data_IF_897084131830
#
_entry.id   IF_897084131830
#
_cell.length_a   1.000
_cell.length_b   1.000
_cell.length_c   1.000
_cell.angle_alpha   90.00
_cell.angle_beta   90.00
_cell.angle_gamma   90.00
#
_symmetry.space_group_name_H-M   'P 1'
#
loop_
_entity.id
_entity.type
_entity.pdbx_description
1 polymer ?
#
# COMPACT_ATOMS: atom_id res chain seq x y z
N UNK A 1 5.39 -46.91 38.71
CA UNK A 1 6.01 -45.26 38.92
C UNK A 1 4.78 -44.42 38.98
N UNK A 2 4.81 -43.48 39.62
CA UNK A 2 3.14 -42.84 39.79
C UNK A 2 3.14 -41.67 38.72
N UNK A 3 1.74 -41.65 38.42
CA UNK A 3 1.07 -40.64 37.32
C UNK A 3 2.46 -39.42 37.44
N UNK A 4 1.95 -38.84 38.22
CA UNK A 4 2.88 -37.26 38.52
C UNK A 4 4.08 -37.53 37.74
N UNK A 5 5.06 -38.89 37.77
CA UNK A 5 6.42 -38.87 37.31
C UNK A 5 6.47 -39.32 35.59
N UNK A 6 5.36 -39.77 35.22
CA UNK A 6 5.05 -40.26 33.94
C UNK A 6 4.55 -38.64 33.09
N UNK A 7 4.04 -38.04 33.53
CA UNK A 7 2.92 -36.66 33.33
C UNK A 7 4.64 -35.74 33.44
N UNK A 8 5.19 -35.95 34.19
CA UNK A 8 6.75 -34.72 33.64
C UNK A 8 7.40 -35.15 32.83
N UNK A 9 7.70 -36.55 33.08
CA UNK A 9 8.49 -36.96 31.47
C UNK A 9 7.89 -36.86 30.47
N UNK A 10 6.80 -37.01 29.97
CA UNK A 10 5.96 -36.21 28.96
C UNK A 10 5.66 -34.62 28.92
N UNK A 11 5.97 -33.85 29.60
CA UNK A 11 6.06 -32.65 29.38
C UNK A 11 7.35 -32.34 29.41
N UNK A 12 8.77 -32.60 29.92
CA UNK A 12 10.00 -32.42 29.29
C UNK A 12 10.08 -32.99 27.75
N UNK A 13 9.84 -34.41 27.53
CA UNK A 13 10.04 -34.76 26.02
C UNK A 13 9.00 -33.58 24.89
N UNK A 14 7.87 -33.04 25.13
CA UNK A 14 7.89 -32.04 24.24
C UNK A 14 8.31 -30.81 24.74
N UNK A 15 8.64 -30.60 25.56
CA UNK A 15 9.85 -29.19 25.86
C UNK A 15 10.72 -29.35 25.13
N UNK A 16 11.50 -30.28 25.26
CA UNK A 16 12.37 -30.80 24.53
C UNK A 16 11.92 -30.98 22.84
N UNK A 17 10.98 -31.23 22.64
CA UNK A 17 10.89 -31.58 21.17
C UNK A 17 10.50 -30.18 20.38
N UNK A 18 9.90 -29.38 21.38
CA UNK A 18 9.78 -28.30 20.70
C UNK A 18 10.68 -26.86 20.83
N UNK A 19 11.76 -26.68 21.82
CA UNK A 19 13.15 -26.19 21.54
C UNK A 19 13.66 -26.78 20.69
N UNK A 20 13.99 -28.05 20.39
CA UNK A 20 14.88 -28.59 19.07
C UNK A 20 14.23 -28.09 17.95
N UNK A 21 12.58 -28.41 17.50
CA UNK A 21 12.01 -27.75 16.92
C UNK A 21 12.78 -25.96 16.45
N UNK A 22 12.29 -25.71 17.09
CA UNK A 22 12.79 -24.00 17.27
C UNK A 22 14.29 -23.56 16.99
N UNK A 23 15.23 -24.38 17.49
CA UNK A 23 16.85 -24.62 17.18
C UNK A 23 16.90 -24.87 15.55
N UNK A 24 16.19 -25.49 14.97
CA UNK A 24 15.93 -25.97 13.32
C UNK A 24 15.74 -24.77 12.74
N UNK A 25 14.51 -24.53 13.03
CA UNK A 25 14.21 -23.46 12.19
C UNK A 25 14.83 -22.38 12.23
N UNK A 26 15.89 -22.02 13.59
CA UNK A 26 16.30 -20.66 13.21
C UNK A 26 18.15 -21.16 12.74
N UNK A 27 18.65 -22.08 13.23
CA UNK A 27 19.61 -22.64 11.76
C UNK A 27 19.34 -22.30 10.00
N UNK A 28 17.50 -23.09 9.90
CA UNK A 28 17.28 -22.61 8.70
C UNK A 28 17.06 -21.16 8.24
N UNK A 29 16.42 -20.57 9.12
CA UNK A 29 16.53 -19.43 8.66
C UNK A 29 17.89 -18.76 8.80
N UNK A 30 19.03 -18.94 9.72
CA UNK A 30 20.16 -17.79 9.33
C UNK A 30 20.69 -19.12 7.70
N UNK A 31 20.79 -19.72 7.54
CA UNK A 31 21.04 -20.55 6.32
C UNK A 31 20.71 -19.78 5.34
N UNK A 32 19.16 -19.45 5.10
CA UNK A 32 18.82 -18.93 4.23
C UNK A 32 19.34 -17.39 3.86
N UNK A 33 19.32 -17.25 4.96
CA UNK A 33 19.84 -15.26 5.18
C UNK A 33 21.31 -15.61 4.48
N UNK A 34 22.13 -16.61 5.33
CA UNK A 34 23.78 -16.56 4.73
C UNK A 34 23.85 -17.49 2.83
N UNK A 35 22.50 -17.07 2.73
CA UNK A 35 22.49 -17.93 1.08
C UNK A 35 22.51 -15.95 0.28
N UNK A 36 21.82 -15.68 1.16
CA UNK A 36 20.99 -14.51 0.51
C UNK A 36 22.46 -13.49 0.35
N UNK A 37 22.94 -13.31 1.27
CA UNK A 37 24.38 -12.32 1.34
C UNK A 37 25.16 -12.88 1.22
N UNK A 38 25.87 -14.10 0.21
CA UNK A 38 27.02 -14.44 0.07
C UNK A 38 26.80 -15.89 -1.02
N UNK A 39 25.84 -15.30 -1.41
CA UNK A 39 25.24 -16.46 -2.59
C UNK A 39 25.49 -15.82 -4.19
N UNK A 40 25.62 -16.34 -5.03
CA UNK A 40 25.57 -16.43 -6.83
C UNK A 40 24.84 -15.16 -7.01
N UNK A 41 23.73 -14.86 -6.54
CA UNK A 41 22.58 -14.04 -7.61
C UNK A 41 22.66 -12.75 -6.53
N UNK A 42 23.14 -11.83 -7.24
CA UNK A 42 22.96 -10.34 -6.91
C UNK A 42 21.71 -9.84 -6.67
N UNK A 43 21.03 -10.07 -7.59
CA UNK A 43 19.45 -9.70 -7.90
C UNK A 43 18.62 -10.50 -6.79
N UNK A 44 18.93 -11.90 -6.53
CA UNK A 44 18.48 -12.50 -5.28
C UNK A 44 18.50 -11.58 -4.03
N UNK A 45 19.66 -11.04 -3.89
CA UNK A 45 20.01 -10.64 -2.70
C UNK A 45 19.49 -9.31 -2.48
N UNK A 46 19.23 -8.46 -3.38
CA UNK A 46 19.42 -6.87 -3.86
C UNK A 46 17.37 -6.84 -3.36
N UNK A 47 17.16 -8.19 -4.09
CA UNK A 47 15.57 -8.06 -3.83
C UNK A 47 14.91 -8.18 -2.57
N UNK A 48 16.00 -9.63 -1.86
CA UNK A 48 15.90 -9.66 -0.18
C UNK A 48 15.53 -9.04 0.50
N UNK A 49 17.00 -7.96 0.00
CA UNK A 49 16.86 -6.86 1.44
C UNK A 49 16.15 -5.56 1.25
N UNK A 50 15.78 -4.99 -0.32
CA UNK A 50 14.51 -4.18 -0.48
C UNK A 50 13.25 -4.63 0.13
N UNK A 51 12.75 -5.88 -0.09
CA UNK A 51 11.85 -6.02 0.62
C UNK A 51 11.70 -6.27 1.68
N UNK A 52 12.56 -6.69 2.89
CA UNK A 52 12.93 -7.13 4.10
C UNK A 52 12.85 -5.35 4.60
N UNK A 53 13.57 -4.54 3.97
CA UNK A 53 13.76 -2.98 4.78
C UNK A 53 12.50 -2.41 4.49
N UNK A 54 11.42 -2.75 3.44
CA UNK A 54 10.05 -2.15 3.97
C UNK A 54 8.79 -2.96 4.55
N UNK A 55 9.69 -3.83 5.31
CA UNK A 55 9.11 -4.46 6.61
C UNK A 55 9.36 -4.60 7.78
N UNK A 56 8.45 -4.31 9.01
CA UNK A 56 9.36 -3.51 10.49
C UNK A 56 9.78 -4.97 10.96
N UNK A 57 9.64 -6.42 11.33
CA UNK A 57 10.69 -7.56 11.31
C UNK A 57 11.73 -7.91 9.90
N UNK A 58 11.28 -7.58 8.89
CA UNK A 58 12.65 -7.39 7.86
C UNK A 58 13.50 -6.92 8.06
N UNK A 59 13.53 -5.41 8.46
CA UNK A 59 14.63 -4.36 8.34
C UNK A 59 15.46 -4.92 9.53
N UNK A 60 14.86 -5.01 10.88
CA UNK A 60 15.81 -5.91 12.31
C UNK A 60 16.64 -7.04 11.98
N UNK A 61 15.95 -7.96 10.49
CA UNK A 61 16.31 -9.32 10.17
C UNK A 61 17.77 -8.48 9.12
N UNK A 62 17.94 -8.19 8.16
CA UNK A 62 18.45 -7.10 7.37
C UNK A 62 19.59 -6.49 8.03
N UNK A 63 19.10 -5.76 8.95
CA UNK A 63 20.34 -5.06 9.73
C UNK A 63 21.08 -5.76 10.68
N UNK A 64 21.36 -7.06 11.16
CA UNK A 64 22.04 -7.76 11.85
C UNK A 64 23.01 -8.79 11.17
N UNK A 65 22.80 -8.59 9.86
CA UNK A 65 23.59 -9.27 8.98
C UNK A 65 24.39 -8.56 7.75
N UNK A 66 24.00 -7.29 7.45
CA UNK A 66 24.48 -6.37 6.33
C UNK A 66 24.36 -5.22 7.02
N UNK A 67 25.70 -4.74 6.42
CA UNK A 67 25.96 -3.06 7.08
C UNK A 67 25.51 -2.32 6.25
N UNK A 68 24.91 -1.18 6.73
CA UNK A 68 24.06 0.49 6.92
C UNK A 68 24.82 1.06 5.61
N UNK A 69 26.09 0.82 4.91
CA UNK A 69 26.43 0.98 3.49
C UNK A 69 25.80 -0.18 2.40
N UNK A 70 25.80 -1.11 2.64
CA UNK A 70 25.61 -2.29 1.67
C UNK A 70 24.23 -2.20 1.43
N UNK A 71 23.21 -1.53 2.38
CA UNK A 71 22.21 -1.80 2.61
C UNK A 71 21.43 -0.28 1.84
N UNK A 72 22.29 0.80 1.86
CA UNK A 72 21.82 2.39 1.42
C UNK A 72 22.25 2.20 -0.38
N UNK A 73 23.29 1.08 -0.59
CA UNK A 73 23.78 1.30 -1.85
C UNK A 73 22.86 0.01 -2.58
N UNK A 74 22.57 -0.67 -2.25
CA UNK A 74 21.40 -1.80 -2.68
C UNK A 74 19.94 -0.83 -3.10
N UNK A 75 19.45 -0.34 -1.77
CA UNK A 75 18.43 0.73 -1.92
C UNK A 75 18.14 1.67 -3.03
N UNK A 76 19.89 2.05 -3.55
CA UNK A 76 20.16 3.29 -4.34
C UNK A 76 19.90 3.22 -6.31
N UNK A 77 20.44 1.60 -6.20
CA UNK A 77 20.26 1.18 -7.11
C UNK A 77 18.95 0.50 -7.59
N UNK A 78 17.87 0.64 -6.73
CA UNK A 78 16.84 0.10 -7.16
C UNK A 78 15.71 1.23 -6.15
N UNK A 79 15.87 2.61 -6.86
CA UNK A 79 14.60 3.61 -6.27
C UNK A 79 14.06 3.92 -7.30
N UNK A 80 12.76 4.35 -6.68
CA UNK A 80 11.99 5.23 -8.09
C UNK A 80 12.73 7.04 -7.55
N UNK A 81 12.53 7.23 -8.83
CA UNK A 81 13.20 8.80 -8.40
C UNK A 81 11.54 9.40 -8.50
N UNK A 82 12.62 11.13 -7.72
CA UNK A 82 11.26 11.67 -7.51
C UNK A 82 11.18 12.77 -8.90
N UNK A 83 9.77 13.09 -9.00
CA UNK A 83 9.47 13.78 -10.02
C UNK A 83 8.92 15.13 -9.42
N UNK A 84 9.12 16.37 -9.78
CA UNK A 84 8.55 17.52 -9.56
C UNK A 84 7.01 18.14 -10.12
N UNK A 85 6.58 17.08 -11.12
CA UNK A 85 6.00 16.91 -11.74
C UNK A 85 4.10 16.76 -10.92
N UNK A 86 3.51 17.71 -11.49
CA UNK A 86 1.94 17.68 -10.47
C UNK A 86 0.72 17.55 -12.15
N UNK A 87 -0.03 16.54 -12.18
CA UNK A 87 -0.92 16.56 -13.03
C UNK A 87 -1.31 17.53 -13.89
N UNK A 88 -1.71 17.34 -14.88
CA UNK A 88 -2.35 18.18 -16.22
C UNK A 88 -3.92 17.61 -16.05
N UNK A 89 -4.72 18.34 -15.93
CA UNK A 89 -5.81 18.26 -16.44
C UNK A 89 -6.88 18.11 -17.38
N UNK A 90 -6.08 18.36 -18.70
CA UNK A 90 -6.12 18.74 -19.81
C UNK A 90 -6.34 17.39 -20.24
N UNK A 91 -5.42 16.17 -19.37
CA UNK A 91 -5.19 15.11 -20.24
C UNK A 91 -6.94 14.27 -19.73
N UNK A 92 -7.37 14.59 -18.91
CA UNK A 92 -8.52 13.74 -18.55
C UNK A 92 -10.00 14.23 -18.94
N UNK A 93 -10.81 13.66 -19.73
CA UNK A 93 -12.06 13.67 -20.67
C UNK A 93 -13.14 14.07 -19.48
N UNK A 94 -13.83 14.97 -20.18
CA UNK A 94 -15.56 15.33 -19.56
C UNK A 94 -16.22 14.46 -18.95
N UNK A 95 -16.07 13.61 -18.24
CA UNK A 95 -17.30 12.43 -17.67
C UNK A 95 -18.48 12.91 -17.60
N UNK A 96 -18.69 14.11 -17.23
CA UNK A 96 -20.80 14.85 -17.14
C UNK A 96 -21.19 14.22 -18.14
N UNK A 97 -20.92 13.43 -19.21
CA UNK A 97 -21.45 13.20 -20.33
C UNK A 97 -22.12 11.81 -20.30
N UNK A 98 -21.41 11.02 -19.08
CA UNK A 98 -21.91 9.72 -18.95
C UNK A 98 -23.44 9.80 -18.60
N UNK A 99 -23.74 8.14 -19.03
CA UNK A 99 -24.83 8.08 -18.95
C UNK A 99 -24.91 7.37 -17.41
N UNK A 100 -26.37 7.05 -16.83
CA UNK A 100 -26.50 6.59 -16.03
C UNK A 100 -25.99 5.17 -15.25
N UNK A 101 -25.94 4.43 -16.38
CA UNK A 101 -25.91 3.26 -16.64
C UNK A 101 -24.07 3.24 -16.61
N UNK A 102 -23.44 3.83 -17.60
CA UNK A 102 -21.96 4.38 -17.15
C UNK A 102 -21.45 4.32 -16.27
N UNK A 103 -22.40 5.68 -15.59
CA UNK A 103 -21.97 5.93 -14.39
C UNK A 103 -22.32 5.12 -12.78
N UNK A 104 -22.89 3.99 -13.18
CA UNK A 104 -23.02 2.83 -12.13
C UNK A 104 -22.05 1.77 -12.39
N UNK A 105 -21.51 1.62 -13.43
CA UNK A 105 -20.15 0.41 -14.10
C UNK A 105 -18.86 0.08 -12.79
N UNK A 106 -19.16 -0.49 -12.30
CA UNK A 106 -17.65 -1.05 -11.44
C UNK A 106 -17.48 -2.24 -11.86
N UNK A 107 -16.24 -2.09 -12.51
CA UNK A 107 -15.59 -3.79 -12.86
C UNK A 107 -14.60 -4.06 -11.77
N UNK A 108 -14.21 -5.40 -11.20
CA UNK A 108 -13.14 -5.94 -10.84
C UNK A 108 -12.68 -6.84 -11.62
N UNK A 109 -11.35 -7.09 -11.44
CA UNK A 109 -10.87 -7.64 -12.51
C UNK A 109 -9.42 -8.94 -11.65
N UNK A 110 -9.25 -9.83 -12.00
CA UNK A 110 -8.28 -10.21 -11.25
C UNK A 110 -6.75 -10.45 -11.75
N UNK A 111 -6.21 -10.29 -11.22
CA UNK A 111 -4.43 -10.10 -11.16
C UNK A 111 -3.51 -11.34 -11.20
N UNK A 112 -3.47 -11.76 -12.53
CA UNK A 112 -2.27 -12.58 -11.81
C UNK A 112 -1.44 -12.73 -13.13
N UNK A 113 0.32 -12.80 -11.98
CA UNK A 113 1.41 -12.72 -12.76
C UNK A 113 2.24 -13.56 -12.06
N UNK A 114 3.52 -13.20 -12.94
CA UNK A 114 4.24 -14.68 -12.13
C UNK A 114 4.62 -14.34 -10.71
N UNK A 115 5.02 -13.11 -10.06
CA UNK A 115 5.61 -13.25 -8.80
C UNK A 115 4.36 -12.81 -7.89
N UNK A 116 3.51 -11.95 -8.20
CA UNK A 116 2.05 -11.34 -7.83
C UNK A 116 0.79 -11.80 -8.38
N UNK A 117 -0.11 -11.81 -7.15
CA UNK A 117 -1.76 -11.83 -7.53
C UNK A 117 -2.60 -10.38 -6.88
N UNK A 118 -3.70 -10.14 -7.73
CA UNK A 118 -4.37 -9.09 -6.76
C UNK A 118 -5.34 -8.62 -7.70
N UNK A 119 -5.72 -7.00 -6.90
CA UNK A 119 -7.17 -7.29 -7.70
C UNK A 119 -7.20 -5.55 -8.44
N UNK A 120 -7.49 -5.62 -9.64
CA UNK A 120 -7.95 -4.67 -10.20
C UNK A 120 -9.56 -4.31 -10.37
N UNK A 121 -10.02 -2.98 -9.48
CA UNK A 121 -10.81 -2.07 -9.31
C UNK A 121 -11.36 -0.87 -10.83
N UNK A 122 -11.98 -0.79 -11.68
CA UNK A 122 -12.00 0.07 -12.84
C UNK A 122 -13.43 0.88 -11.90
N UNK A 123 -13.55 1.95 -11.44
CA UNK A 123 -14.79 3.09 -11.43
C UNK A 123 -14.54 3.75 -12.77
N UNK A 124 -15.88 3.54 -13.48
CA UNK A 124 -16.61 4.76 -14.73
C UNK A 124 -16.40 6.14 -14.09
N UNK A 125 -17.37 6.33 -13.05
CA UNK A 125 -17.29 7.56 -12.88
C UNK A 125 -16.68 8.07 -11.09
N UNK A 126 -15.42 8.94 -11.89
CA UNK A 126 -14.78 9.46 -10.84
C UNK A 126 -15.33 10.15 -9.78
N UNK A 127 -16.78 10.60 -9.88
CA UNK A 127 -17.67 11.70 -8.45
C UNK A 127 -17.71 10.98 -7.53
N UNK A 128 -17.98 9.14 -7.49
CA UNK A 128 -17.94 8.38 -6.50
C UNK A 128 -16.88 8.12 -5.92
N UNK A 129 -15.60 8.45 -6.28
CA UNK A 129 -14.39 8.03 -5.41
C UNK A 129 -14.15 9.42 -4.66
N UNK A 130 -13.97 8.88 -3.64
CA UNK A 130 -13.52 10.11 -2.73
C UNK A 130 -13.01 8.98 -1.09
N UNK A 131 -12.38 10.20 -0.47
CA UNK A 131 -11.48 9.89 1.04
C UNK A 131 -12.44 9.94 2.23
N UNK A 132 -12.53 8.54 2.20
CA UNK A 132 -13.19 8.03 3.52
C UNK A 132 -12.10 8.27 4.77
N UNK A 133 -12.86 8.85 6.34
CA UNK A 133 -12.07 8.98 7.13
C UNK A 133 -12.37 7.83 8.46
N UNK A 134 -12.01 7.79 9.40
CA UNK A 134 -11.79 7.05 10.71
C UNK A 134 -12.65 7.88 11.78
N UNK A 135 -12.90 9.73 11.44
CA UNK A 135 -13.35 10.38 12.23
C UNK A 135 -12.40 11.25 13.03
N UNK A 136 -12.20 11.73 13.83
CA UNK A 136 -11.02 12.22 14.59
C UNK A 136 -9.86 11.65 14.44
N UNK A 137 -8.59 12.60 14.38
CA UNK A 137 -7.32 12.18 14.38
C UNK A 137 -6.53 12.56 15.92
N UNK A 138 -4.91 11.65 16.14
CA UNK A 138 -4.28 11.98 17.02
C UNK A 138 -3.92 11.00 18.13
N UNK A 139 -3.01 10.78 18.82
CA UNK A 139 -2.27 10.34 19.35
C UNK A 139 -3.09 9.02 20.13
N UNK A 140 -4.06 10.24 21.00
CA UNK A 140 -5.26 9.11 21.74
C UNK A 140 -6.29 8.63 20.14
N UNK A 141 -6.94 9.15 19.50
CA UNK A 141 -7.76 8.44 18.80
C UNK A 141 -6.94 6.85 18.28
N UNK A 142 -8.32 6.03 17.36
CA UNK A 142 -8.16 5.15 16.83
C UNK A 142 -8.06 5.13 15.84
N UNK A 143 -7.62 4.12 14.24
CA UNK A 143 -8.10 4.33 13.21
C UNK A 143 -9.45 3.37 13.55
N UNK A 144 -10.28 2.96 12.06
CA UNK A 144 -10.79 1.87 11.39
C UNK A 144 -10.62 1.39 10.45
N UNK A 145 -11.24 -0.08 10.61
CA UNK A 145 -11.09 -1.10 9.20
C UNK A 145 -11.86 -0.80 8.22
N UNK A 146 -11.11 -0.82 7.33
CA UNK A 146 -11.37 -0.42 6.16
C UNK A 146 -13.10 -0.75 5.31
N UNK A 147 -13.41 -2.27 5.84
CA UNK A 147 -14.68 -2.03 6.02
C UNK A 147 -15.37 -1.32 6.65
N UNK A 148 -15.67 -0.73 8.12
CA UNK A 148 -16.01 0.33 8.62
C UNK A 148 -16.21 1.15 8.55
N UNK A 149 -15.01 2.00 7.68
CA UNK A 149 -15.54 3.33 6.72
C UNK A 149 -16.08 2.85 5.88
N UNK A 150 -15.79 1.92 4.75
CA UNK A 150 -16.46 1.81 3.97
C UNK A 150 -18.46 2.10 4.19
N UNK A 151 -18.46 1.37 5.40
CA UNK A 151 -19.94 0.86 5.72
C UNK A 151 -20.60 2.42 6.49
N UNK A 152 -19.50 3.12 6.86
CA UNK A 152 -19.95 4.86 7.48
C UNK A 152 -20.58 5.69 6.67
N UNK A 153 -20.08 5.33 5.59
CA UNK A 153 -19.92 5.97 4.50
C UNK A 153 -21.07 5.72 3.49
N UNK A 154 -21.84 4.35 3.94
CA UNK A 154 -22.38 3.74 2.87
C UNK A 154 -21.75 3.69 1.11
N UNK A 155 -20.84 3.54 1.81
CA UNK A 155 -19.63 3.12 -0.02
C UNK A 155 -20.02 1.64 -0.02
N UNK A 156 -19.98 1.12 -1.09
CA UNK A 156 -19.91 -0.19 -1.97
C UNK A 156 -18.93 -0.89 -2.15
N UNK A 157 -17.37 -0.24 -2.02
CA UNK A 157 -16.28 -0.55 -2.62
C UNK A 157 -15.55 0.12 -1.64
N UNK A 158 -14.54 -0.05 -0.97
CA UNK A 158 -13.30 0.75 -0.67
C UNK A 158 -11.55 -0.07 -0.29
N UNK A 159 -10.68 0.83 -0.97
CA UNK A 159 -9.25 0.26 -0.43
C UNK A 159 -8.78 1.05 0.81
N UNK A 160 -7.39 0.49 1.43
CA UNK A 160 -6.85 1.44 2.22
C UNK A 160 -6.13 3.01 1.32
N UNK A 161 -5.96 3.87 2.30
CA UNK A 161 -5.31 4.92 1.37
C UNK A 161 -4.37 5.39 2.02
N UNK A 162 -4.01 6.61 2.56
CA UNK A 162 -2.66 7.24 3.23
C UNK A 162 -2.05 6.74 4.23
N UNK A 163 -0.56 6.76 4.38
CA UNK A 163 -0.35 6.16 5.36
C UNK A 163 -0.80 7.23 6.89
N UNK A 164 0.03 6.24 7.44
CA UNK A 164 -0.37 6.79 8.91
C UNK A 164 1.05 6.30 10.48
N UNK A 165 1.17 6.73 11.05
CA UNK A 165 2.28 6.63 12.21
C UNK A 165 2.14 5.16 13.08
N UNK A 166 3.23 4.46 12.68
CA UNK A 166 3.20 2.70 12.77
C UNK A 166 4.25 1.88 13.25
N UNK A 167 4.76 3.07 14.60
CA UNK A 167 5.77 2.82 15.76
C UNK A 167 6.24 1.72 15.79
N UNK A 168 6.72 0.66 15.32
CA UNK A 168 7.29 -1.30 15.67
C UNK A 168 5.69 -1.72 14.71
N UNK A 169 5.17 -1.35 14.20
CA UNK A 169 4.24 -2.30 13.50
C UNK A 169 2.71 -2.15 14.30
N UNK A 170 2.65 -1.53 15.21
CA UNK A 170 1.73 -1.43 16.50
C UNK A 170 0.69 -0.19 16.95
N UNK A 171 0.68 0.54 15.60
CA UNK A 171 0.48 1.84 15.28
C UNK A 171 -1.52 1.53 15.62
N UNK A 172 -2.07 2.20 15.89
CA UNK A 172 -3.61 2.33 15.95
C UNK A 172 -4.39 3.60 14.67
N UNK A 173 -4.02 3.07 13.86
CA UNK A 173 -4.23 4.08 13.13
C UNK A 173 -5.06 5.73 13.10
N UNK A 174 -4.62 6.24 14.20
CA UNK A 174 -5.34 7.26 14.66
C UNK A 174 -4.54 8.51 13.96
N UNK A 175 -3.27 8.42 14.01
CA UNK A 175 -2.48 9.34 13.47
C UNK A 175 -2.06 9.26 12.15
N UNK A 176 -2.83 10.25 10.79
CA UNK A 176 -2.31 10.19 9.20
C UNK A 176 -0.96 10.34 9.37
N UNK A 177 0.12 9.79 8.59
CA UNK A 177 0.94 10.67 8.25
C UNK A 177 0.95 11.17 7.18
N UNK A 178 1.65 12.90 7.23
CA UNK A 178 1.53 13.48 6.09
C UNK A 178 -0.03 14.43 6.11
N UNK A 179 -0.74 14.67 5.05
CA UNK A 179 -2.15 15.34 5.05
C UNK A 179 -3.36 14.34 5.02
N UNK A 180 -4.36 14.91 5.50
CA UNK A 180 -5.92 14.63 4.85
C UNK A 180 -6.55 15.79 4.21
N UNK A 181 -7.14 15.94 3.46
CA UNK A 181 -8.41 16.46 3.09
C UNK A 181 -9.54 15.26 2.54
N UNK A 182 -10.71 15.74 3.73
CA UNK A 182 -12.14 15.42 3.08
C UNK A 182 -13.17 16.36 2.76
N UNK A 183 -13.98 16.35 2.02
CA UNK A 183 -14.82 17.25 1.99
C UNK A 183 -14.25 19.00 1.70
N UNK A 184 -13.42 18.84 0.46
CA UNK A 184 -12.67 19.88 0.41
C UNK A 184 -12.11 21.01 1.49
N UNK A 185 -11.97 20.36 2.92
CA UNK A 185 -11.31 20.44 4.21
C UNK A 185 -10.33 19.94 4.80
N UNK A 186 -9.13 20.64 4.96
CA UNK A 186 -7.90 20.42 5.45
C UNK A 186 -8.51 19.45 7.14
N UNK A 187 -8.49 17.99 7.62
CA UNK A 187 -8.86 17.29 8.08
C UNK A 187 -7.77 17.01 9.37
N UNK A 188 -6.42 16.87 8.46
CA UNK A 188 -4.94 16.81 9.05
C UNK A 188 -3.69 17.50 8.50
N UNK A 189 -2.70 17.76 8.98
CA UNK A 189 -1.31 18.66 8.29
C UNK A 189 -1.29 19.98 8.65
N UNK A 190 -0.42 20.93 7.98
CA UNK A 190 -0.55 22.02 8.17
C UNK A 190 -0.57 22.48 6.74
N UNK A 191 -1.35 23.89 6.67
CA UNK A 191 -1.49 24.65 5.13
C UNK A 191 -0.04 25.25 4.86
N UNK A 192 1.06 25.26 5.19
CA UNK A 192 2.04 25.62 4.62
C UNK A 192 3.09 24.89 4.13
N UNK A 193 2.84 23.16 4.53
CA UNK A 193 3.84 22.04 4.45
C UNK A 193 3.60 21.88 3.26
N UNK A 194 4.68 21.38 2.06
CA UNK A 194 4.77 20.98 1.10
C UNK A 194 4.21 19.16 1.34
N UNK A 195 3.80 18.40 0.70
CA UNK A 195 3.15 17.03 1.16
C UNK A 195 2.99 16.44 -0.81
N UNK A 196 3.49 15.04 -0.51
CA UNK A 196 2.94 14.41 -1.51
C UNK A 196 1.39 14.17 -1.88
N UNK A 197 1.03 15.08 -2.66
CA UNK A 197 -0.34 14.90 -2.72
C UNK A 197 -0.51 13.81 -3.27
N UNK A 198 -1.97 12.76 -3.11
CA UNK A 198 -2.90 11.67 -3.58
C UNK A 198 -4.18 12.43 -3.59
N UNK A 199 -5.41 13.05 -4.59
CA UNK A 199 -6.06 13.42 -4.29
C UNK A 199 -6.83 13.60 -5.65
N UNK A 200 -8.68 13.70 -5.51
CA UNK A 200 -9.12 13.94 -6.31
C UNK A 200 -9.85 15.43 -6.17
N UNK A 201 -9.78 16.23 -7.25
CA UNK A 201 -10.85 18.20 -7.38
C UNK A 201 -11.64 17.84 -7.68
N UNK A 202 -12.15 19.35 -7.47
CA UNK A 202 -14.14 19.39 -7.85
C UNK A 202 -14.08 18.62 -8.79
N UNK A 203 -13.00 19.02 -10.19
CA UNK A 203 -13.39 18.45 -11.53
C UNK A 203 -13.35 17.21 -11.91
N UNK A 204 -12.91 16.19 -10.52
CA UNK A 204 -13.17 14.54 -10.83
C UNK A 204 -11.59 14.13 -11.08
N UNK A 205 -10.78 14.89 -11.19
CA UNK A 205 -9.20 14.88 -11.70
C UNK A 205 -8.46 14.43 -10.62
N UNK A 206 -7.68 12.88 -11.07
CA UNK A 206 -6.92 12.41 -10.04
C UNK A 206 -5.89 13.70 -10.35
N UNK A 207 -5.14 14.08 -8.95
CA UNK A 207 -4.16 14.93 -8.70
C UNK A 207 -3.14 14.33 -7.63
N UNK A 208 -1.99 14.04 -8.52
CA UNK A 208 -0.73 13.65 -7.54
C UNK A 208 0.56 14.38 -8.04
N UNK A 209 1.24 14.59 -6.92
CA UNK A 209 2.51 15.46 -7.02
C UNK A 209 2.90 16.14 -5.66
N UNK A 210 3.97 16.82 -5.64
CA UNK A 210 4.47 17.58 -4.70
C UNK A 210 3.88 18.80 -4.54
N UNK A 211 2.85 19.49 -3.06
CA UNK A 211 2.39 20.90 -3.43
C UNK A 211 2.27 21.10 -2.01
N UNK A 212 2.50 21.95 -1.86
CA UNK A 212 1.39 22.80 -0.33
C UNK A 212 -0.28 22.33 -0.27
N UNK A 213 -0.56 21.94 0.86
CA UNK A 213 -1.77 22.00 1.25
C UNK A 213 -2.96 22.88 1.20
N UNK A 214 -2.14 24.36 1.09
CA UNK A 214 -3.25 25.37 0.93
C UNK A 214 -3.15 25.16 -1.02
N UNK A 215 -1.92 25.07 -1.46
CA UNK A 215 -2.20 24.93 -2.63
C UNK A 215 -3.00 23.98 -3.72
N UNK A 216 -3.41 22.67 -2.90
CA UNK A 216 -3.84 21.32 -3.45
C UNK A 216 -5.55 22.36 -2.99
N UNK A 217 -5.47 22.83 -1.88
CA UNK A 217 -7.69 23.41 -1.85
C UNK A 217 -7.26 24.56 -2.91
N UNK A 218 -6.44 25.60 -3.06
CA UNK A 218 -6.78 26.87 -4.04
C UNK A 218 -6.78 26.05 -5.63
N UNK A 219 -6.15 25.02 -5.71
CA UNK A 219 -6.82 23.98 -7.30
C UNK A 219 -7.75 23.35 -7.20
N UNK A 220 -8.48 23.42 -5.91
CA UNK A 220 -10.17 22.75 -5.58
C UNK A 220 -9.67 21.41 -4.97
N UNK A 221 -8.71 20.59 -4.73
CA UNK A 221 -8.46 19.49 -4.33
C UNK A 221 -9.93 18.89 -2.66
N UNK A 222 -10.37 18.34 -3.56
CA UNK A 222 -11.52 17.71 -2.58
C UNK A 222 -11.55 16.87 -1.94
N UNK A 223 -10.59 15.58 -2.10
CA UNK A 223 -9.67 14.85 -1.38
C UNK A 223 -8.86 14.49 -1.60
N UNK A 224 -7.88 14.08 -0.35
CA UNK A 224 -6.99 13.83 -0.44
C UNK A 224 -5.51 13.51 0.31
N UNK A 225 -5.15 12.51 0.45
CA UNK A 225 -4.20 11.60 1.36
C UNK A 225 -2.70 12.24 1.02
N UNK A 226 -1.92 11.91 2.11
CA UNK A 226 -0.42 11.80 1.22
C UNK A 226 0.01 10.14 1.69
N UNK A 227 0.55 10.04 0.99
CA UNK A 227 2.02 8.72 0.23
C UNK A 227 2.49 8.98 -0.85
N UNK A 228 2.69 8.20 -1.23
CA UNK A 228 3.75 7.89 -2.90
C UNK A 228 4.91 6.58 -2.81
N UNK A 229 5.35 6.52 -3.54
CA UNK A 229 5.63 7.50 -4.68
C UNK A 229 4.75 7.59 -5.79
N UNK A 230 4.88 8.80 -7.10
CA UNK A 230 4.03 8.70 -8.32
C UNK A 230 4.49 8.22 -8.86
N UNK A 231 4.09 7.38 -9.28
CA UNK A 231 4.19 6.28 -10.31
C UNK A 231 4.37 6.69 -12.18
N UNK A 232 2.92 7.10 -12.51
CA UNK A 232 2.82 7.19 -13.68
C UNK A 232 2.28 8.86 -13.87
N UNK A 233 2.75 10.09 -14.20
CA UNK A 233 2.66 11.39 -14.87
C UNK A 233 2.00 11.81 -16.35
N UNK A 234 1.27 12.16 -17.02
CA UNK A 234 1.16 12.62 -18.23
C UNK A 234 1.34 11.34 -19.36
N UNK A 235 1.05 9.92 -18.70
CA UNK A 235 0.95 9.05 -19.36
C UNK A 235 2.72 8.09 -19.25
N UNK A 236 3.27 8.52 -18.79
CA UNK A 236 4.54 8.21 -19.10
C UNK A 236 5.09 8.10 -17.37
N UNK A 237 5.61 6.49 -17.83
CA UNK A 237 6.50 5.87 -16.60
C UNK A 237 7.33 7.19 -15.63
N UNK A 238 6.90 7.41 -14.38
CA UNK A 238 8.03 7.93 -13.42
C UNK A 238 9.75 7.00 -13.75
N UNK A 239 10.84 8.10 -13.67
CA UNK A 239 12.33 6.94 -13.95
C UNK A 239 12.31 5.96 -12.75
N UNK A 240 13.03 5.10 -13.02
CA UNK A 240 13.41 3.51 -12.07
C UNK A 240 14.13 3.34 -11.89
N UNK A 241 15.26 3.25 -11.10
CA UNK A 241 16.89 2.44 -10.65
C UNK A 241 16.13 0.87 -10.61
N UNK A 242 16.57 0.14 -11.31
CA UNK A 242 15.97 -1.22 -11.06
C UNK A 242 14.49 -2.03 -10.86
N UNK A 243 14.59 -2.43 -9.91
CA UNK A 243 12.91 -3.05 -9.46
C UNK A 243 12.22 -1.22 -9.12
N UNK A 244 12.96 -0.46 -8.82
CA UNK A 244 12.47 0.73 -7.81
C UNK A 244 12.15 0.26 -6.23
N UNK A 245 11.90 -0.96 -5.68
CA UNK A 245 11.42 -0.83 -4.64
C UNK A 245 11.45 -2.48 -4.79
N UNK A 246 11.40 -2.91 -3.22
CA UNK A 246 11.44 -4.51 -3.16
C UNK A 246 9.91 -5.34 -3.39
N UNK A 247 9.77 -6.54 -3.16
CA UNK A 247 8.23 -7.16 -3.59
C UNK A 247 7.37 -7.08 -2.16
N UNK A 248 6.51 -6.09 -2.29
CA UNK A 248 5.67 -6.12 -1.15
C UNK A 248 3.97 -6.10 -1.56
N UNK A 249 3.34 -6.01 -0.51
CA UNK A 249 1.77 -5.82 -0.89
C UNK A 249 1.70 -4.54 -1.24
N UNK A 250 0.79 -4.26 -2.36
CA UNK A 250 0.54 -2.77 -2.88
C UNK A 250 -0.81 -2.18 -3.02
N UNK A 251 -1.03 -0.84 -2.27
CA UNK A 251 -1.95 -0.62 -3.04
C UNK A 251 -1.45 0.99 -4.02
N UNK A 252 -2.55 0.97 -4.84
CA UNK A 252 -2.28 2.06 -5.94
C UNK A 252 -3.47 2.27 -6.20
N UNK A 253 -4.00 4.18 -7.07
CA UNK A 253 -4.88 4.62 -7.43
C UNK A 253 -4.46 5.16 -8.82
N UNK A 254 -5.14 5.22 -9.89
CA UNK A 254 -4.67 5.90 -11.22
C UNK A 254 -6.07 6.60 -11.85
N UNK A 255 -5.72 7.18 -12.76
CA UNK A 255 -6.78 7.49 -13.79
C UNK A 255 -6.43 7.58 -15.08
N UNK A 256 -7.62 6.99 -16.05
CA UNK A 256 -7.48 6.74 -17.37
C UNK A 256 -8.15 7.85 -17.86
N UNK A 257 -7.15 8.27 -19.51
CA UNK A 257 -7.50 9.59 -20.11
C UNK A 257 -9.45 9.62 -20.08
N UNK A 258 -10.24 8.26 -20.51
CA UNK A 258 -11.83 8.96 -20.18
C UNK A 258 -12.54 8.94 -19.01
N UNK A 259 -11.20 9.34 -18.20
CA UNK A 259 -12.00 9.62 -16.77
C UNK A 259 -12.10 8.61 -15.54
N UNK A 260 -11.99 7.45 -16.09
CA UNK A 260 -12.41 6.20 -15.13
C UNK A 260 -10.98 6.19 -14.15
N UNK A 261 -11.29 5.45 -12.47
CA UNK A 261 -10.12 6.11 -11.66
C UNK A 261 -10.09 3.95 -11.18
N UNK A 262 -8.85 3.72 -11.37
CA UNK A 262 -8.36 2.51 -11.35
C UNK A 262 -7.88 2.12 -9.92
N UNK A 263 -8.00 1.61 -8.90
CA UNK A 263 -7.82 0.95 -7.75
C UNK A 263 -7.18 -0.63 -7.86
N UNK A 264 -5.97 -0.18 -7.81
CA UNK A 264 -5.39 -1.53 -7.48
C UNK A 264 -4.62 -2.26 -6.22
N UNK A 265 -4.87 -3.07 -5.72
CA UNK A 265 -4.72 -3.55 -4.45
C UNK A 265 -3.86 -5.57 -4.83
N UNK A 266 -2.26 -5.20 -4.59
CA UNK A 266 -1.34 -6.34 -4.74
C UNK A 266 -1.11 -6.86 -3.43
N UNK A 267 -1.60 -8.51 -3.19
CA UNK A 267 -1.03 -9.31 -2.53
C UNK A 267 0.16 -9.66 -2.55
N UNK A 268 1.02 -10.34 -1.35
CA UNK A 268 2.03 -10.30 -0.88
C UNK A 268 2.37 -10.72 0.01
N UNK A 269 3.55 -11.19 0.25
CA UNK A 269 4.23 -11.66 1.65
C UNK A 269 3.66 -13.25 1.76
N UNK A 270 3.29 -14.35 0.84
CA UNK A 270 2.39 -15.11 0.99
C UNK A 270 2.95 -15.99 -0.25
N UNK A 271 2.77 -17.33 -0.06
CA UNK A 271 3.54 -18.14 -0.96
C UNK A 271 3.22 -18.28 -2.70
N UNK A 272 1.88 -17.75 -2.98
CA UNK A 272 1.40 -17.68 -4.28
C UNK A 272 1.55 -16.43 -4.67
N UNK A 273 1.39 -15.26 -3.77
CA UNK A 273 1.75 -13.89 -4.17
C UNK A 273 3.05 -13.56 -3.14
N UNK A 274 4.36 -13.02 -3.85
CA UNK A 274 5.41 -12.61 -3.09
C UNK A 274 4.76 -10.97 -3.09
N UNK A 275 4.43 -11.03 -3.89
CA UNK A 275 4.26 -8.82 -3.90
C UNK A 275 4.42 -8.43 -5.57
N UNK A 276 4.50 -6.98 -5.38
CA UNK A 276 4.96 -6.37 -6.80
C UNK A 276 5.97 -5.33 -6.27
N UNK A 277 7.24 -4.51 -6.82
CA UNK A 277 7.77 -3.86 -7.03
C UNK A 277 7.07 -2.62 -7.70
N UNK A 278 7.80 -1.31 -7.99
CA UNK A 278 6.86 0.04 -8.08
C UNK A 278 6.81 -0.68 -9.82
N UNK A 279 8.28 -0.77 -9.80
CA UNK A 279 8.14 -0.76 -11.57
C UNK A 279 7.14 -2.19 -12.12
N UNK A 280 6.75 -2.83 -10.92
CA UNK A 280 5.70 -3.85 -11.70
C UNK A 280 3.95 -3.03 -11.63
N UNK A 281 4.37 -2.04 -10.52
CA UNK A 281 2.95 -1.59 -10.08
C UNK A 281 2.72 -0.37 -11.80
N UNK A 282 3.83 0.12 -11.70
CA UNK A 282 4.39 1.35 -13.13
C UNK A 282 3.82 0.37 -14.36
N UNK A 283 4.43 -0.82 -14.49
CA UNK A 283 3.89 -1.38 -15.79
C UNK A 283 2.58 -1.81 -15.81
N UNK A 284 1.49 -2.62 -14.93
CA UNK A 284 0.39 -2.74 -14.97
C UNK A 284 -0.63 -1.22 -14.62
N UNK A 285 0.08 -0.59 -13.92
CA UNK A 285 -1.34 0.74 -13.96
C UNK A 285 -1.36 1.47 -15.79
N UNK A 286 0.18 1.30 -16.38
CA UNK A 286 -0.05 1.78 -18.02
C UNK A 286 -0.61 0.56 -18.45
N UNK A 287 -0.55 -0.49 -18.28
CA UNK A 287 -1.66 -1.42 -19.04
C UNK A 287 -3.04 -1.46 -18.84
N UNK A 288 -3.40 -0.84 -18.15
CA UNK A 288 -4.71 -0.55 -17.99
C UNK A 288 -4.87 1.06 -18.53
N UNK A 289 -4.13 1.64 -18.57
CA UNK A 289 -4.51 3.13 -19.56
C UNK A 289 -4.36 4.14 -18.65
N UNK A 290 -3.42 3.71 -17.63
CA UNK A 290 -3.41 5.43 -16.37
C UNK A 290 -3.02 5.98 -16.80
N UNK A 291 -3.12 7.53 -17.12
CA UNK A 291 -2.12 8.98 -17.80
C UNK A 291 -1.55 9.67 -16.39
N UNK A 292 -1.96 9.33 -15.10
CA UNK A 292 -1.74 9.42 -13.64
C UNK A 292 -1.90 8.33 -12.85
N UNK A 293 -0.99 7.92 -11.86
CA UNK A 293 -0.74 7.24 -10.85
C UNK A 293 -0.33 7.68 -10.21
N UNK A 294 -0.36 7.39 -8.74
CA UNK A 294 0.62 6.98 -7.53
C UNK A 294 0.25 6.03 -6.70
N UNK A 295 1.17 5.37 -6.12
CA UNK A 295 1.27 4.29 -4.60
C UNK A 295 0.51 4.79 -3.48
N UNK A 296 0.04 4.05 -2.86
CA UNK A 296 -0.79 4.40 -1.39
C UNK A 296 0.09 3.47 -0.97
N UNK A 297 -0.57 3.80 0.69
CA UNK A 297 0.05 2.73 1.99
C UNK A 297 -0.10 1.20 1.26
N UNK A 298 0.61 0.73 1.73
CA UNK A 298 0.95 -0.68 0.91
C UNK A 298 1.31 -2.24 2.68
N UNK A 299 1.79 -2.84 2.00
CA UNK A 299 2.07 -3.76 2.99
C UNK A 299 1.12 -4.32 4.18
N UNK A 300 0.75 -4.76 4.87
CA UNK A 300 -0.08 -5.01 5.92
C UNK A 300 -1.61 -4.26 5.72
N UNK A 301 -1.12 -3.42 5.31
CA UNK A 301 -2.54 -2.01 5.12
C UNK A 301 -3.37 -2.92 4.00
N UNK A 302 -2.68 -3.47 2.77
CA UNK A 302 -3.34 -3.33 1.59
C UNK A 302 -4.34 -4.42 1.71
N UNK A 303 -5.71 -3.72 1.36
CA UNK A 303 -6.99 -4.41 1.17
C UNK A 303 -7.79 -3.78 0.45
N UNK A 304 -8.57 -4.45 -0.40
CA UNK A 304 -9.82 -4.01 -0.72
C UNK A 304 -11.18 -4.91 -0.56
N UNK A 305 -12.31 -4.15 -0.55
CA UNK A 305 -13.45 -4.01 0.10
C UNK A 305 -14.23 -4.26 -0.73
N UNK A 306 -15.18 -4.90 -1.34
CA UNK A 306 -16.32 -4.80 -1.86
C UNK A 306 -17.59 -5.82 -1.85
N UNK A 307 -18.74 -5.16 -2.00
CA UNK A 307 -20.22 -5.42 -1.54
C UNK A 307 -20.34 -6.65 -0.46
N UNK A 308 -19.84 -6.23 0.48
CA UNK A 308 -19.62 -6.47 1.71
C UNK A 308 -18.54 -7.04 2.70
N UNK A 309 -17.64 -7.72 1.41
CA UNK A 309 -16.53 -8.39 1.95
C UNK A 309 -15.27 -7.66 1.06
N UNK A 310 -13.90 -8.33 2.27
CA UNK A 310 -12.39 -8.41 1.68
C UNK A 310 -12.24 -9.21 0.23
N UNK A 311 -12.09 -8.42 -0.80
CA UNK A 311 -12.12 -9.56 -2.10
C UNK A 311 -10.43 -9.99 -1.98
N UNK A 312 -9.29 -9.52 -1.40
CA UNK A 312 -7.97 -10.20 -1.54
C UNK A 312 -7.86 -10.35 -0.52
N UNK A 313 -6.70 -11.04 -0.17
CA UNK A 313 -5.74 -11.64 0.93
C UNK A 313 -5.13 -10.78 1.84
N UNK A 314 -5.81 -10.48 3.26
CA UNK A 314 -4.46 -9.84 3.74
C UNK A 314 -3.31 -10.12 4.19
N UNK A 315 -2.07 -9.75 4.23
CA UNK A 315 -0.60 -9.97 4.27
C UNK A 315 -0.71 -9.97 5.96
N UNK A 316 -1.79 -9.34 6.95
CA UNK A 316 -1.19 -9.38 8.35
C UNK A 316 -1.66 -10.02 9.04
N UNK A 317 -1.03 -10.92 9.46
CA UNK A 317 -1.28 -12.52 10.43
C UNK A 317 -2.07 -11.97 11.92
N UNK A 318 -2.96 -11.06 11.94
CA UNK A 318 -3.46 -10.16 13.41
C UNK A 318 -4.81 -9.70 12.23
N UNK A 319 -4.61 -10.45 11.30
CA UNK A 319 -5.93 -9.92 9.98
C UNK A 319 -6.01 -8.17 9.85
N UNK A 320 -7.03 -7.46 9.29
CA UNK A 320 -7.30 -5.94 8.99
C UNK A 320 -6.64 -5.30 9.81
N UNK A 321 -5.76 -4.70 9.21
CA UNK A 321 -5.28 -3.03 10.34
C UNK A 321 -6.67 -2.32 10.73
N UNK A 322 -6.41 -1.21 12.03
CA UNK A 322 -7.28 0.31 11.80
C UNK A 322 -6.22 1.54 11.22
N UNK A 323 -7.16 1.96 10.35
CA UNK A 323 -6.42 2.97 9.54
C UNK A 323 -7.25 4.52 9.37
N UNK A 324 -6.63 5.64 9.45
CA UNK A 324 -7.10 6.89 9.94
C UNK A 324 -7.77 6.56 8.28
N UNK A 325 -7.78 6.78 7.14
CA UNK A 325 -7.85 6.99 5.64
C UNK A 325 -8.34 5.79 4.75
N UNK A 326 -8.79 5.76 4.17
CA UNK A 326 -10.07 4.84 2.91
C UNK A 326 -9.83 5.53 1.58
N UNK A 327 -9.50 4.95 0.52
CA UNK A 327 -10.57 5.73 -0.72
C UNK A 327 -11.52 4.69 -0.72
N UNK A 328 -12.94 5.36 -0.66
CA UNK A 328 -14.34 4.97 -0.66
C UNK A 328 -15.13 5.06 -2.36
N UNK A 329 -15.57 4.12 -2.51
CA UNK A 329 -16.64 4.31 -3.63
C UNK A 329 -18.01 4.01 -3.52
N UNK A 330 -18.72 4.91 -3.76
CA UNK A 330 -19.97 5.32 -3.38
C UNK A 330 -21.20 5.03 -4.21
#
# INVERSE_FOLDING_TARGET
MTKKRIALKIVRRVGICILTTVVLLLIGLLGVVRIMEFGPSKTARNLFVNSAMESSAGGILVTLFFSDEEIARIRAINSIQKTDEVTDSSLISDTTILTQEEKSMIEVIDIEKDTYRGKMMIVRDPSRVMVGTSGEYGKSCKGKKVSEIAESYGAIAATNAGGFRDAGGVGTGGEPDGLVISEGRLKWGSLGTTYGIIGIDNNNVLVVGDMTAQAALDRGVRDAVSFGPVLVVYGEAVEVNGSGSGLNPRTAIGQREDGSILLVVIDGRQVNSLGASYSDVIELMLEYGAVNAANLDGGSSSLMYYNGEYINSCASMYGPRDLPTTIIVK
#
